data_IF_420217291946
#
_entry.id   IF_420217291946
#
_cell.length_a   1.000
_cell.length_b   1.000
_cell.length_c   1.000
_cell.angle_alpha   90.00
_cell.angle_beta   90.00
_cell.angle_gamma   90.00
#
_symmetry.space_group_name_H-M   'P 1'
#
loop_
_entity.id
_entity.type
_entity.pdbx_description
1 polymer ?
#
# COMPACT_ATOMS: atom_id res chain seq x y z
N UNK A 1 4.48 17.70 -4.69
CA UNK A 1 3.33 17.90 -5.50
C UNK A 1 2.34 16.81 -5.03
N UNK A 2 2.75 15.68 -5.88
CA UNK A 2 1.79 14.98 -5.68
C UNK A 2 1.36 13.96 -4.80
N UNK A 3 2.39 13.81 -3.86
CA UNK A 3 1.55 13.40 -2.47
C UNK A 3 0.70 13.91 -2.00
N UNK A 4 0.79 15.18 -1.79
CA UNK A 4 -0.17 16.42 -1.17
C UNK A 4 -1.21 16.75 -1.76
N UNK A 5 -1.74 16.14 -3.35
CA UNK A 5 -2.54 15.95 -4.28
C UNK A 5 -3.75 14.82 -3.82
N UNK A 6 -2.77 13.84 -3.81
CA UNK A 6 -3.41 12.37 -3.34
C UNK A 6 -4.10 12.72 -2.16
N UNK A 7 -3.40 13.05 -0.88
CA UNK A 7 -4.51 12.88 0.41
C UNK A 7 -5.30 13.52 0.54
N UNK A 8 -5.44 14.66 -0.31
CA UNK A 8 -6.75 15.67 -0.87
C UNK A 8 -7.46 14.71 -0.80
N UNK A 9 -7.02 14.28 -2.28
CA UNK A 9 -8.60 13.82 -3.12
C UNK A 9 -8.62 12.75 -2.32
N UNK A 10 -7.85 11.63 -1.68
CA UNK A 10 -8.80 10.46 -1.12
C UNK A 10 -9.33 11.14 0.20
N UNK A 11 -8.97 12.34 0.76
CA UNK A 11 -9.74 12.98 2.42
C UNK A 11 -10.84 13.05 1.58
N UNK A 12 -11.13 13.70 0.50
CA UNK A 12 -12.39 14.57 -0.70
C UNK A 12 -13.61 13.69 -1.09
N UNK A 13 -12.57 12.15 -1.00
CA UNK A 13 -13.23 11.15 -1.27
C UNK A 13 -13.89 10.25 -0.25
N UNK A 14 -13.43 10.23 0.58
CA UNK A 14 -13.83 9.57 2.34
C UNK A 14 -14.88 10.67 2.51
N UNK A 15 -15.00 11.88 1.96
CA UNK A 15 -15.85 12.89 2.84
C UNK A 15 -17.05 12.24 1.81
N UNK A 16 -17.11 12.11 0.55
CA UNK A 16 -18.26 12.12 -0.03
C UNK A 16 -18.51 10.44 -0.16
N UNK A 17 -17.95 9.51 -0.03
CA UNK A 17 -18.97 7.86 0.58
C UNK A 17 -19.53 8.22 1.50
N UNK A 18 -19.24 8.91 2.65
CA UNK A 18 -20.50 9.49 3.19
C UNK A 18 -21.43 9.71 2.96
N UNK A 19 -21.07 10.61 2.22
CA UNK A 19 -22.64 11.39 1.68
C UNK A 19 -23.61 9.80 0.45
N UNK A 20 -22.78 9.11 0.19
CA UNK A 20 -23.39 8.09 -0.18
C UNK A 20 -24.06 7.47 0.52
N UNK A 21 -23.34 6.96 1.71
CA UNK A 21 -23.41 5.93 2.25
C UNK A 21 -25.05 6.23 3.82
N UNK A 22 -24.84 7.95 3.69
CA UNK A 22 -25.78 8.37 4.72
C UNK A 22 -26.79 8.91 4.26
N UNK A 23 -26.89 9.30 2.76
CA UNK A 23 -27.66 9.81 1.95
C UNK A 23 -29.16 8.91 1.96
N UNK A 24 -29.33 7.72 1.96
CA UNK A 24 -30.73 7.24 2.06
C UNK A 24 -30.99 7.04 3.53
N UNK A 25 -30.56 7.30 4.66
CA UNK A 25 -31.15 7.72 5.84
C UNK A 25 -31.63 8.65 5.98
N UNK A 26 -31.19 9.99 5.33
CA UNK A 26 -31.42 11.59 5.44
C UNK A 26 -32.61 11.65 4.53
N UNK A 27 -32.71 11.09 3.33
CA UNK A 27 -34.04 11.33 2.11
C UNK A 27 -33.47 11.97 1.28
N UNK A 28 -31.70 11.43 0.69
CA UNK A 28 -31.08 12.47 -0.16
C UNK A 28 -30.89 11.42 -0.93
N UNK A 29 -30.75 11.60 -2.20
CA UNK A 29 -30.38 10.75 -3.25
C UNK A 29 -29.26 10.70 -3.67
N UNK A 30 -28.78 9.74 -3.33
CA UNK A 30 -26.74 9.51 -3.29
C UNK A 30 -26.47 9.78 -4.85
N UNK A 31 -27.62 9.51 -6.12
CA UNK A 31 -26.82 9.29 -7.01
C UNK A 31 -26.07 10.54 -8.20
N UNK A 32 -26.28 11.69 -7.94
CA UNK A 32 -25.98 12.74 -8.27
C UNK A 32 -24.30 13.04 -7.76
N UNK A 33 -23.90 12.21 -6.31
CA UNK A 33 -22.54 11.97 -5.59
C UNK A 33 -21.93 10.92 -6.39
N UNK A 34 -22.16 9.84 -6.71
CA UNK A 34 -21.66 8.38 -7.30
C UNK A 34 -20.75 8.90 -8.60
N UNK A 35 -21.18 9.70 -9.47
CA UNK A 35 -20.08 10.08 -10.70
C UNK A 35 -18.63 10.73 -9.98
N UNK A 36 -19.01 11.79 -9.06
CA UNK A 36 -17.90 12.78 -8.38
C UNK A 36 -17.02 11.65 -7.49
N UNK A 37 -17.76 10.31 -6.95
CA UNK A 37 -16.74 9.87 -6.13
C UNK A 37 -15.92 8.86 -6.92
N UNK A 38 -16.48 7.97 -8.07
CA UNK A 38 -15.19 7.71 -9.27
C UNK A 38 -15.09 8.52 -10.01
N UNK A 39 -14.95 10.17 -10.06
CA UNK A 39 -13.96 10.55 -10.57
C UNK A 39 -12.65 10.94 -9.83
N UNK A 40 -12.96 10.87 -8.83
CA UNK A 40 -12.08 11.56 -7.50
C UNK A 40 -11.30 9.76 -7.55
N UNK A 41 -11.71 8.96 -7.36
CA UNK A 41 -11.00 7.23 -7.36
C UNK A 41 -10.49 7.41 -8.51
N UNK A 42 -11.06 7.69 -9.59
CA UNK A 42 -10.20 7.51 -11.01
C UNK A 42 -8.48 8.33 -11.16
N UNK A 43 -8.80 9.78 -10.84
CA UNK A 43 -7.73 10.85 -10.62
C UNK A 43 -6.71 10.39 -9.25
N UNK A 44 -6.75 9.57 -8.15
CA UNK A 44 -6.03 8.91 -7.22
C UNK A 44 -5.31 7.90 -7.85
N UNK A 45 -6.01 6.71 -8.48
CA UNK A 45 -5.33 6.31 -9.34
C UNK A 45 -4.47 6.17 -10.53
N UNK A 46 -4.42 7.78 -11.27
CA UNK A 46 -3.65 7.94 -11.82
C UNK A 46 -2.35 9.22 -11.39
N UNK A 47 -2.50 9.22 -10.34
CA UNK A 47 -1.57 9.98 -9.75
C UNK A 47 -0.79 8.98 -8.79
N UNK A 48 -1.18 7.90 -8.37
CA UNK A 48 -0.74 7.36 -6.93
C UNK A 48 0.62 6.78 -7.27
N UNK A 49 0.88 6.09 -8.48
CA UNK A 49 2.53 5.82 -8.91
C UNK A 49 3.48 7.23 -8.94
N UNK A 50 2.83 8.24 -9.04
CA UNK A 50 3.82 9.39 -9.00
C UNK A 50 4.18 10.05 -7.48
N UNK A 51 3.00 9.96 -6.77
CA UNK A 51 3.01 10.25 -5.01
C UNK A 51 3.90 9.40 -4.53
N UNK A 52 4.13 7.75 -4.86
CA UNK A 52 5.01 6.67 -4.27
C UNK A 52 6.32 6.92 -4.45
N UNK A 53 6.86 7.95 -5.41
CA UNK A 53 8.26 8.64 -5.53
C UNK A 53 8.44 9.48 -4.44
N UNK A 54 7.72 9.58 -3.54
CA UNK A 54 7.93 10.33 -2.44
C UNK A 54 9.07 9.93 -1.61
N UNK A 55 9.65 10.90 -0.95
CA UNK A 55 10.61 10.54 0.62
C UNK A 55 10.15 9.85 1.69
N UNK A 56 10.93 9.14 2.38
CA UNK A 56 10.78 8.63 3.68
C UNK A 56 9.75 9.26 4.66
N UNK A 57 9.50 10.44 5.09
CA UNK A 57 8.76 12.22 5.63
C UNK A 57 7.84 11.46 5.15
N UNK A 58 7.55 11.51 3.96
CA UNK A 58 5.85 11.97 3.03
C UNK A 58 5.39 10.50 2.78
N UNK A 59 6.40 9.57 2.73
CA UNK A 59 5.39 8.04 2.76
C UNK A 59 4.63 7.55 3.61
N UNK A 60 4.65 7.77 5.36
CA UNK A 60 3.42 7.31 5.89
C UNK A 60 1.85 8.06 5.27
N UNK A 61 1.77 9.41 4.63
CA UNK A 61 0.58 9.99 4.79
C UNK A 61 0.20 9.73 3.36
N UNK A 62 1.46 9.11 2.15
CA UNK A 62 0.67 7.87 0.79
C UNK A 62 0.17 7.10 1.44
N UNK A 63 0.93 6.27 2.37
CA UNK A 63 0.09 5.01 2.64
C UNK A 63 -1.36 4.84 3.26
N UNK A 64 -1.35 6.23 4.25
CA UNK A 64 -2.38 6.34 4.75
C UNK A 64 -3.78 6.44 3.32
N UNK A 65 -3.24 7.51 2.61
CA UNK A 65 -4.05 7.68 1.40
C UNK A 65 -4.26 6.21 0.93
N UNK A 66 -3.49 5.51 0.33
CA UNK A 66 -3.43 4.10 -0.20
C UNK A 66 -4.72 3.25 0.82
N UNK A 67 -4.52 3.22 1.97
CA UNK A 67 -5.41 2.35 2.68
C UNK A 67 -7.08 3.01 2.56
N UNK A 68 -7.30 4.45 2.62
CA UNK A 68 -8.08 5.36 2.29
C UNK A 68 -8.74 5.20 1.27
N UNK A 69 -8.41 4.79 0.03
CA UNK A 69 -8.69 4.35 -1.05
C UNK A 69 -8.97 2.82 -1.62
N UNK A 70 -8.75 1.88 -0.80
CA UNK A 70 -8.64 0.25 -0.50
C UNK A 70 -9.58 0.34 0.11
N UNK A 71 -9.94 0.79 1.46
CA UNK A 71 -11.12 0.71 2.03
C UNK A 71 -12.57 1.52 0.99
N UNK A 72 -12.05 2.33 0.45
CA UNK A 72 -13.19 3.08 -0.67
C UNK A 72 -13.81 2.06 -1.62
N UNK A 73 -12.72 1.34 -2.30
CA UNK A 73 -12.93 0.62 -3.11
C UNK A 73 -13.89 -1.12 -2.80
N UNK A 74 -13.63 -1.45 -1.58
CA UNK A 74 -14.34 -2.21 -1.05
C UNK A 74 -15.58 -1.81 -0.56
N UNK A 75 -15.81 -0.84 -0.12
CA UNK A 75 -17.35 -0.55 0.34
C UNK A 75 -18.35 0.11 -0.72
N UNK A 76 -17.88 0.23 -2.25
CA UNK A 76 -18.25 1.15 -2.85
C UNK A 76 -18.17 -0.07 -4.51
N UNK A 77 -19.22 -0.52 -4.66
CA UNK A 77 -19.19 -1.79 -6.36
C UNK A 77 -18.89 -0.81 -7.53
N UNK A 78 -19.51 0.23 -7.20
CA UNK A 78 -19.37 1.19 -8.25
C UNK A 78 -17.82 2.11 -8.95
N UNK A 79 -16.54 1.30 -7.61
CA UNK A 79 -15.41 1.90 -7.59
C UNK A 79 -14.73 0.60 -8.68
N UNK A 80 -14.08 1.35 -9.71
CA UNK A 80 -12.95 0.20 -10.49
C UNK A 80 -11.64 -0.36 -9.72
N UNK A 81 -12.62 -1.92 -9.57
CA UNK A 81 -11.73 -2.59 -8.89
C UNK A 81 -10.36 -3.84 -9.54
N UNK A 82 -10.85 -3.88 -10.58
CA UNK A 82 -9.53 -4.63 -11.35
C UNK A 82 -8.64 -3.36 -11.41
N UNK A 83 -8.92 -2.18 -11.74
CA UNK A 83 -7.64 -1.45 -12.31
C UNK A 83 -6.78 -0.68 -10.60
N UNK A 84 -7.93 -0.73 -9.48
CA UNK A 84 -7.33 -0.52 -8.12
C UNK A 84 -6.19 -1.47 -8.37
N UNK A 85 -6.15 -3.13 -8.09
CA UNK A 85 -5.31 -4.10 -8.00
C UNK A 85 -4.37 -4.32 -9.26
N UNK A 86 -5.04 -3.48 -10.68
CA UNK A 86 -3.56 -4.00 -11.04
C UNK A 86 -2.20 -2.49 -10.62
N UNK A 87 -2.64 -1.52 -10.34
CA UNK A 87 -2.17 -0.47 -9.65
C UNK A 87 -1.56 -1.22 -8.29
N UNK A 88 -1.85 -1.56 -7.50
CA UNK A 88 -1.31 -2.12 -6.18
C UNK A 88 0.02 -2.95 -7.22
N UNK A 89 -0.33 -3.83 -8.28
CA UNK A 89 0.42 -4.97 -8.39
C UNK A 89 1.84 -4.24 -8.94
N UNK A 90 1.62 -3.22 -9.74
CA UNK A 90 2.52 -2.27 -10.16
C UNK A 90 3.18 -1.64 -9.12
N UNK A 91 2.67 -0.98 -8.13
CA UNK A 91 3.60 -0.13 -7.06
C UNK A 91 4.24 -1.22 -6.06
N UNK A 92 3.63 -2.62 -6.28
CA UNK A 92 4.23 -3.66 -5.35
C UNK A 92 5.59 -3.84 -6.20
N UNK A 93 5.60 -3.89 -7.04
CA UNK A 93 6.94 -4.70 -7.87
C UNK A 93 7.82 -4.12 -8.01
N UNK A 94 7.75 -2.49 -8.31
CA UNK A 94 8.61 -1.46 -8.88
C UNK A 94 9.69 -1.01 -7.33
N UNK A 95 11.00 -1.12 -7.68
CA UNK A 95 11.61 -0.99 -6.86
C UNK A 95 12.36 0.74 -7.23
N UNK A 96 11.82 1.44 -8.23
CA UNK A 96 12.10 2.79 -7.84
C UNK A 96 10.93 3.95 -7.31
N UNK A 97 10.25 2.92 -6.43
CA UNK A 97 9.31 3.84 -6.07
C UNK A 97 9.42 3.85 -4.30
N UNK A 98 8.69 4.01 -3.50
CA UNK A 98 9.00 4.12 -1.77
C UNK A 98 9.03 3.08 -1.16
N UNK A 99 10.14 2.56 -0.63
CA UNK A 99 9.87 0.93 0.27
C UNK A 99 8.44 0.52 0.91
N UNK A 100 8.10 1.65 1.73
CA UNK A 100 7.03 2.02 2.73
C UNK A 100 5.72 1.81 1.65
N UNK A 101 5.59 2.37 0.61
CA UNK A 101 4.16 2.28 -0.28
C UNK A 101 4.62 0.90 -0.87
N UNK A 102 5.20 0.19 -1.55
CA UNK A 102 5.56 -1.12 -1.88
C UNK A 102 5.44 -2.02 -1.17
N UNK A 103 5.80 -2.30 -0.21
CA UNK A 103 5.52 -2.71 1.22
C UNK A 103 3.95 -2.80 1.58
N UNK A 104 3.31 -1.57 1.40
CA UNK A 104 2.00 -1.79 1.44
C UNK A 104 1.02 -2.31 0.41
N UNK A 105 1.29 -1.71 -0.70
CA UNK A 105 0.76 -2.13 -1.84
C UNK A 105 0.82 -3.79 -1.70
N UNK A 106 2.10 -4.70 -1.58
CA UNK A 106 1.80 -6.03 -0.84
C UNK A 106 0.77 -6.64 0.21
N UNK A 107 0.88 -6.03 0.86
CA UNK A 107 -0.04 -6.09 1.88
C UNK A 107 -1.42 -6.07 1.73
N UNK A 108 -1.82 -5.18 1.14
CA UNK A 108 -3.08 -5.23 0.68
C UNK A 108 -3.39 -6.25 -0.22
N UNK A 109 -2.63 -6.49 -1.65
CA UNK A 109 -2.91 -7.21 -2.32
C UNK A 109 -3.28 -9.26 -1.74
N UNK A 110 -2.09 -9.18 -0.05
CA UNK A 110 -2.66 -10.26 0.45
C UNK A 110 -4.04 -10.10 0.78
N UNK A 111 -4.19 -9.05 1.36
CA UNK A 111 -5.51 -9.13 2.32
C UNK A 111 -6.51 -9.32 1.33
N UNK A 112 -6.68 -9.22 0.20
CA UNK A 112 -7.62 -9.28 -0.90
C UNK A 112 -7.42 -10.37 -1.31
N UNK A 113 -6.47 -11.84 -1.29
CA UNK A 113 -6.14 -12.92 -1.54
C UNK A 113 -5.87 -12.27 -2.86
N UNK A 114 -5.19 -11.52 -3.41
CA UNK A 114 -4.70 -11.04 -4.62
C UNK A 114 -3.37 -11.63 -4.93
N UNK A 115 -2.26 -11.86 -4.00
CA UNK A 115 -0.92 -12.80 -3.75
C UNK A 115 -0.76 -13.61 -2.89
N UNK A 116 -0.40 -14.85 -4.04
CA UNK A 116 0.25 -15.93 -2.68
C UNK A 116 1.33 -16.23 -1.80
N UNK A 117 1.46 -17.52 -1.18
CA UNK A 117 2.59 -17.42 -0.67
C UNK A 117 3.77 -17.38 -1.19
N UNK A 118 3.10 -17.73 -2.07
CA UNK A 118 5.13 -18.34 -3.41
C UNK A 118 5.40 -16.93 -3.87
N UNK A 119 4.74 -16.05 -4.05
CA UNK A 119 4.78 -14.33 -4.49
C UNK A 119 5.50 -13.60 -3.51
N UNK A 120 4.92 -13.92 -2.18
CA UNK A 120 5.42 -13.30 -0.95
C UNK A 120 6.88 -13.86 -0.18
N UNK A 121 6.43 -15.03 -0.62
CA UNK A 121 8.37 -15.55 -0.32
C UNK A 121 9.35 -14.98 -1.31
N UNK A 122 8.94 -14.95 -2.70
CA UNK A 122 9.61 -14.28 -3.30
C UNK A 122 10.11 -12.78 -3.61
N UNK A 123 9.40 -12.16 -2.96
CA UNK A 123 9.51 -10.43 -2.72
C UNK A 123 10.27 -10.79 -1.37
N UNK A 124 9.99 -11.52 0.14
CA UNK A 124 10.76 -11.00 1.18
C UNK A 124 12.01 -11.89 0.47
N UNK A 125 12.41 -12.47 -0.02
CA UNK A 125 13.63 -13.22 -0.61
C UNK A 125 14.58 -12.05 -1.75
N UNK A 126 13.67 -11.39 -1.97
CA UNK A 126 14.45 -10.10 -3.11
C UNK A 126 14.05 -8.92 -2.18
N UNK A 127 14.00 -8.30 -1.27
CA UNK A 127 13.86 -7.44 -1.14
C UNK A 127 14.40 -7.18 0.72
N UNK A 128 14.72 -8.24 0.78
CA UNK A 128 15.24 -8.67 2.08
C UNK A 128 16.97 -9.19 2.04
N UNK A 129 17.49 -9.14 0.62
CA UNK A 129 18.20 -10.02 0.46
C UNK A 129 19.45 -9.08 0.95
N UNK A 130 21.09 -9.98 1.54
CA UNK A 130 22.38 -9.01 2.07
C UNK A 130 22.52 -8.28 1.12
N UNK A 131 22.23 -7.80 -0.15
CA UNK A 131 22.59 -6.55 -0.71
C UNK A 131 21.90 -5.53 -0.49
N UNK A 132 20.67 -5.62 -0.08
CA UNK A 132 20.23 -4.64 -0.32
C UNK A 132 19.96 -3.76 1.07
N UNK A 133 20.06 -2.45 1.15
CA UNK A 133 20.47 -1.34 1.80
C UNK A 133 19.13 -1.86 3.47
N UNK A 134 19.58 -1.53 4.38
CA UNK A 134 19.29 -1.62 5.46
C UNK A 134 17.73 -0.82 5.79
N UNK A 135 17.90 0.50 5.25
CA UNK A 135 16.44 1.16 5.31
C UNK A 135 15.84 0.96 4.53
N UNK A 136 16.00 0.43 2.80
CA UNK A 136 15.07 -0.26 1.89
C UNK A 136 14.08 -1.28 2.68
N UNK A 137 15.32 -2.58 2.87
CA UNK A 137 14.68 -3.34 3.71
C UNK A 137 13.13 -3.16 4.84
N UNK A 138 14.08 -2.20 5.41
CA UNK A 138 13.36 -2.07 6.79
C UNK A 138 11.84 -1.35 6.28
N UNK A 139 11.95 -0.23 5.45
CA UNK A 139 10.48 0.64 4.95
C UNK A 139 9.87 -0.41 4.36
N UNK A 140 10.56 -1.45 3.28
CA UNK A 140 9.62 -2.64 3.10
C UNK A 140 8.60 -3.39 3.79
N UNK A 141 9.30 -3.79 5.00
CA UNK A 141 8.59 -4.85 5.55
C UNK A 141 7.45 -3.78 6.94
N UNK A 142 8.13 -2.53 7.29
CA UNK A 142 7.10 -1.50 7.94
C UNK A 142 5.57 -2.23 6.95
N UNK A 143 5.97 -1.49 5.86
CA UNK A 143 4.71 -1.23 4.97
C UNK A 143 3.71 -2.68 4.72
N UNK A 144 4.61 -3.81 4.51
CA UNK A 144 3.76 -4.84 5.17
C UNK A 144 3.23 -5.35 6.09
N UNK A 145 4.19 -5.03 7.27
CA UNK A 145 3.71 -5.39 8.23
C UNK A 145 2.14 -4.08 9.04
N UNK A 146 1.78 -3.20 7.93
CA UNK A 146 0.94 -1.88 8.83
C UNK A 146 -0.47 -2.83 8.20
N UNK A 147 -0.82 -3.55 7.66
CA UNK A 147 -2.14 -4.25 7.14
C UNK A 147 -2.45 -5.94 8.40
N UNK A 148 -1.12 -6.36 8.09
CA UNK A 148 -1.26 -8.08 8.23
C UNK A 148 -0.59 -8.45 9.50
N UNK A 149 -0.34 -7.61 10.53
CA UNK A 149 0.78 -8.00 11.71
C UNK A 149 -0.14 -9.46 12.08
N UNK A 150 -1.20 -9.64 12.24
CA UNK A 150 -1.12 -11.18 12.77
C UNK A 150 -0.71 -12.20 12.25
N UNK A 151 -1.45 -12.22 10.70
CA UNK A 151 -1.14 -13.10 9.86
C UNK A 151 0.01 -13.05 8.71
N UNK A 152 1.09 -11.88 9.54
CA UNK A 152 2.80 -12.04 9.47
C UNK A 152 3.18 -12.52 10.41
N UNK A 153 3.15 -12.43 11.58
CA UNK A 153 3.22 -13.15 12.99
C UNK A 153 3.63 -14.73 12.59
N UNK A 154 2.22 -15.38 12.23
CA UNK A 154 2.16 -16.82 11.55
C UNK A 154 3.02 -17.48 10.96
N UNK A 155 3.68 -16.60 10.36
CA UNK A 155 4.08 -17.32 8.92
C UNK A 155 5.59 -17.24 9.52
N UNK A 156 6.06 -18.81 9.48
CA UNK A 156 7.84 -19.17 10.18
C UNK A 156 8.96 -18.76 9.10
N UNK A 157 8.48 -18.92 7.69
CA UNK A 157 9.13 -18.47 6.49
C UNK A 157 9.37 -17.56 6.30
N UNK A 158 8.80 -16.37 6.99
CA UNK A 158 9.07 -14.88 7.18
C UNK A 158 10.35 -14.46 8.04
N UNK A 159 9.87 -15.20 9.78
CA UNK A 159 10.82 -14.95 10.30
C UNK A 159 12.23 -15.26 10.13
N UNK A 160 12.24 -16.39 9.30
CA UNK A 160 13.51 -16.86 8.62
C UNK A 160 14.30 -15.78 8.09
N UNK A 161 13.70 -15.70 7.44
CA UNK A 161 14.52 -14.70 5.89
C UNK A 161 14.57 -13.48 6.70
N UNK A 162 14.24 -13.16 7.88
CA UNK A 162 14.25 -11.76 8.72
C UNK A 162 15.68 -11.90 9.23
N UNK A 163 16.11 -13.63 9.74
CA UNK A 163 16.88 -13.58 10.73
C UNK A 163 18.04 -13.94 10.28
N UNK A 164 18.24 -14.13 8.95
CA UNK A 164 19.05 -14.17 7.71
C UNK A 164 19.59 -12.96 7.46
N UNK A 165 18.23 -12.06 6.78
CA UNK A 165 19.22 -10.58 6.76
C UNK A 165 19.32 -9.79 7.54
N UNK A 166 19.15 -10.47 8.83
CA UNK A 166 19.66 -9.35 10.19
C UNK A 166 20.82 -9.81 10.28
N UNK A 167 21.36 -10.95 10.29
CA UNK A 167 22.67 -11.60 10.24
C UNK A 167 23.69 -11.09 9.73
N UNK A 168 23.15 -11.19 8.58
CA UNK A 168 24.19 -11.00 7.10
C UNK A 168 24.38 -9.43 7.52
N UNK A 169 23.72 -8.06 8.14
CA UNK A 169 23.31 -7.36 8.04
C UNK A 169 25.01 -6.72 9.09
N UNK A 170 24.68 -7.42 10.06
CA UNK A 170 25.54 -7.54 11.68
C UNK A 170 26.80 -7.47 11.09
N UNK A 171 27.66 -8.81 9.85
CA UNK A 171 29.04 -9.23 9.78
C UNK A 171 29.24 -8.40 9.08
N UNK A 172 28.49 -7.64 7.55
CA UNK A 172 29.01 -6.44 7.16
C UNK A 172 29.02 -5.05 7.81
N UNK A 173 28.16 -4.86 8.89
CA UNK A 173 28.89 -3.52 10.22
C UNK A 173 30.12 -3.94 10.23
N UNK A 174 30.22 -5.08 10.93
CA UNK A 174 32.19 -5.52 11.58
C UNK A 174 32.98 -5.88 10.37
N UNK A 175 32.42 -6.17 9.37
CA UNK A 175 33.43 -6.21 8.13
C UNK A 175 34.33 -4.73 7.61
N UNK A 176 33.32 -3.36 7.67
CA UNK A 176 33.66 -2.22 7.78
C UNK A 176 34.26 -1.27 8.90
N UNK A 177 34.40 -1.40 9.96
CA UNK A 177 34.80 -1.13 11.38
C UNK A 177 36.41 -1.90 11.62
#
# INVERSE_FOLDING_TARGET
VDAAALTDVADTAVQLSLVVRYGDLRRFDPAPVVPLLQRLFLRACLTLEDACRCDAKTAPAVTAAMDQLNRLQLEHDCLEGERWLELLRRVSDRDDLNTLCSGFAMAALLERGEADEALLAREIARRLSPGVPAELGAGWFEGLASKNRYDLIARLSLWRHLDDYLSALGEGAVRRA
#
